data_IF_299140786666
#
_entry.id   IF_299140786666
#
_cell.length_a   1.000
_cell.length_b   1.000
_cell.length_c   1.000
_cell.angle_alpha   90.00
_cell.angle_beta   90.00
_cell.angle_gamma   90.00
#
_symmetry.space_group_name_H-M   'P 1'
#
loop_
_entity.id
_entity.type
_entity.pdbx_description
1 polymer ?
#
# COMPACT_ATOMS: atom_id res chain seq x y z
N UNK A 1 -0.09 -43.54 8.95
CA UNK A 1 0.83 -42.24 8.13
C UNK A 1 0.22 -42.14 7.03
N UNK A 2 0.03 -40.76 7.16
CA UNK A 2 -0.46 -39.93 5.73
C UNK A 2 -0.19 -38.15 5.78
N UNK A 3 1.17 -38.41 5.70
CA UNK A 3 1.77 -37.07 4.92
C UNK A 3 1.00 -36.22 4.45
N UNK A 4 1.16 -34.93 5.35
CA UNK A 4 0.32 -33.56 5.03
C UNK A 4 1.32 -33.17 3.55
N UNK A 5 0.86 -33.28 2.23
CA UNK A 5 0.98 -32.34 1.42
C UNK A 5 1.02 -31.00 1.74
N UNK A 6 2.17 -29.86 2.04
CA UNK A 6 2.05 -28.86 2.14
C UNK A 6 1.78 -28.32 0.33
N UNK A 7 0.98 -27.68 0.15
CA UNK A 7 0.78 -26.76 -1.11
C UNK A 7 1.84 -25.99 -1.56
N UNK A 8 2.28 -26.57 -3.02
CA UNK A 8 2.81 -26.09 -3.33
C UNK A 8 2.40 -25.13 -4.50
N UNK A 9 1.41 -24.30 -4.27
CA UNK A 9 0.60 -23.97 -5.08
C UNK A 9 0.58 -22.11 -5.50
N UNK A 10 2.31 -21.37 -4.57
CA UNK A 10 1.57 -19.81 -4.75
C UNK A 10 2.57 -19.19 -5.88
N UNK A 11 3.71 -20.25 -6.66
CA UNK A 11 4.46 -20.10 -7.91
C UNK A 11 4.02 -20.08 -9.22
N UNK A 12 2.91 -20.81 -9.68
CA UNK A 12 2.36 -21.11 -10.79
C UNK A 12 1.63 -19.91 -11.63
N UNK A 13 0.81 -19.10 -10.85
CA UNK A 13 0.14 -18.21 -11.19
C UNK A 13 0.96 -17.07 -12.07
N UNK A 14 2.06 -16.21 -11.21
CA UNK A 14 2.71 -15.42 -11.40
C UNK A 14 3.67 -16.61 -12.73
N UNK A 15 3.90 -17.18 -13.06
CA UNK A 15 4.77 -18.07 -13.99
C UNK A 15 3.73 -18.08 -15.28
N UNK A 16 2.28 -18.25 -15.23
CA UNK A 16 0.95 -18.00 -16.27
C UNK A 16 1.64 -16.75 -17.43
N UNK A 17 1.90 -15.92 -16.76
CA UNK A 17 2.41 -14.45 -17.26
C UNK A 17 3.40 -14.08 -18.02
N UNK A 18 4.55 -15.22 -17.83
CA UNK A 18 5.92 -15.25 -18.25
C UNK A 18 6.47 -16.93 -19.05
N UNK A 19 5.88 -16.44 -20.57
CA UNK A 19 6.15 -17.78 -21.30
C UNK A 19 7.67 -17.60 -21.06
N UNK A 20 8.00 -19.08 -20.58
CA UNK A 20 9.62 -19.45 -20.19
C UNK A 20 10.32 -18.87 -19.22
N UNK A 21 11.42 -20.01 -18.84
CA UNK A 21 12.05 -19.95 -18.09
C UNK A 21 12.75 -19.15 -17.87
N UNK A 22 13.04 -18.06 -17.06
CA UNK A 22 14.46 -17.39 -16.34
C UNK A 22 15.74 -17.89 -15.69
N UNK A 23 16.55 -17.59 -15.80
CA UNK A 23 17.61 -18.77 -14.95
C UNK A 23 17.74 -18.85 -13.85
N UNK A 24 17.77 -19.70 -12.69
CA UNK A 24 17.55 -19.47 -11.43
C UNK A 24 17.28 -18.49 -10.60
N UNK A 25 16.24 -17.91 -10.45
CA UNK A 25 16.50 -16.69 -9.64
C UNK A 25 16.45 -17.00 -8.11
N UNK A 26 17.22 -16.18 -7.61
CA UNK A 26 17.30 -16.11 -5.99
C UNK A 26 16.02 -16.33 -5.32
N UNK A 27 15.94 -17.19 -4.17
CA UNK A 27 14.69 -17.89 -3.81
C UNK A 27 14.02 -16.01 -3.03
N UNK A 28 12.88 -15.64 -3.75
CA UNK A 28 12.02 -14.59 -3.54
C UNK A 28 11.15 -15.33 -1.78
N UNK A 29 12.17 -14.76 -0.70
CA UNK A 29 11.37 -15.06 0.32
C UNK A 29 10.28 -14.65 1.16
N UNK A 30 8.89 -15.45 1.13
CA UNK A 30 7.74 -14.46 1.15
C UNK A 30 6.66 -15.77 1.84
N UNK A 31 7.06 -16.72 2.61
CA UNK A 31 6.82 -17.85 2.96
C UNK A 31 7.57 -18.47 3.80
N UNK A 32 8.07 -17.31 4.86
CA UNK A 32 9.23 -17.79 5.71
C UNK A 32 8.40 -18.68 7.65
N UNK A 33 7.15 -17.85 7.14
CA UNK A 33 6.73 -18.57 8.76
C UNK A 33 5.00 -18.43 8.03
N UNK A 34 4.45 -19.25 9.24
CA UNK A 34 2.77 -19.56 9.04
C UNK A 34 2.13 -18.19 9.38
N UNK A 35 0.92 -17.88 8.65
CA UNK A 35 0.19 -16.39 8.72
C UNK A 35 -0.60 -16.95 10.06
N UNK A 36 -1.43 -17.61 9.56
CA UNK A 36 -2.49 -18.67 10.69
C UNK A 36 -2.01 -18.42 12.00
N UNK A 37 -1.13 -18.67 12.13
CA UNK A 37 0.14 -19.17 12.97
C UNK A 37 0.53 -17.91 13.87
N UNK A 38 0.83 -16.99 12.97
CA UNK A 38 1.05 -15.59 13.86
C UNK A 38 -0.09 -14.55 13.98
N UNK A 39 -0.99 -14.91 13.23
CA UNK A 39 -2.60 -14.55 13.48
C UNK A 39 -3.08 -15.21 15.19
N UNK A 40 -3.01 -16.01 15.54
CA UNK A 40 -3.32 -16.58 16.74
C UNK A 40 -2.36 -15.96 17.58
N UNK A 41 -1.07 -15.92 17.99
CA UNK A 41 -0.28 -15.96 18.23
C UNK A 41 -0.64 -14.33 19.11
N UNK A 42 -0.59 -13.64 18.07
CA UNK A 42 -1.22 -11.61 17.81
C UNK A 42 -2.48 -11.46 18.56
N UNK A 43 -3.41 -12.30 18.07
CA UNK A 43 -4.55 -12.16 18.76
C UNK A 43 -4.91 -12.11 20.21
N UNK A 44 -4.11 -13.16 20.66
CA UNK A 44 -3.74 -13.50 22.00
C UNK A 44 -3.13 -12.58 23.07
N UNK A 45 -1.75 -11.92 22.20
CA UNK A 45 -1.23 -11.21 22.66
C UNK A 45 -1.90 -9.57 22.58
N UNK A 46 -2.70 -9.23 21.97
CA UNK A 46 -3.69 -8.16 21.49
C UNK A 46 -4.90 -8.51 23.05
N UNK A 47 -5.37 -9.46 23.19
CA UNK A 47 -6.31 -9.73 24.21
C UNK A 47 -5.66 -9.47 25.41
N UNK A 48 -4.66 -9.87 25.98
CA UNK A 48 -3.88 -9.36 26.92
C UNK A 48 -3.39 -8.31 27.29
N UNK A 49 -2.89 -7.67 26.35
CA UNK A 49 -2.78 -6.12 26.44
C UNK A 49 -4.07 -5.33 26.54
N UNK A 50 -5.27 -5.62 26.19
CA UNK A 50 -6.66 -4.76 25.91
C UNK A 50 -6.83 -5.27 27.78
N UNK A 51 -7.19 -6.73 28.07
CA UNK A 51 -7.11 -7.17 30.04
C UNK A 51 -6.47 -5.98 30.80
N UNK A 52 -5.21 -6.02 30.46
CA UNK A 52 -4.14 -5.23 31.35
C UNK A 52 -4.68 -4.03 31.64
N UNK A 53 -5.67 -3.02 30.50
CA UNK A 53 -6.05 -1.95 30.28
C UNK A 53 -7.09 -1.65 31.27
N UNK A 54 -7.90 -2.69 31.79
CA UNK A 54 -9.30 -2.76 31.98
C UNK A 54 -8.86 -2.46 34.13
N UNK A 55 -8.09 -2.88 34.00
CA UNK A 55 -8.25 -3.33 35.54
C UNK A 55 -8.48 -1.46 36.15
N UNK A 56 -8.94 -1.40 37.14
CA UNK A 56 -9.70 0.17 37.58
C UNK A 56 -8.74 0.93 38.27
N UNK A 57 -8.32 1.86 37.63
CA UNK A 57 -7.19 2.92 38.57
C UNK A 57 -8.54 3.59 38.84
N UNK A 58 -8.80 3.22 40.20
CA UNK A 58 -9.65 4.07 41.19
C UNK A 58 -10.66 5.72 40.20
N UNK A 59 -11.72 5.76 39.94
CA UNK A 59 -12.19 6.89 39.51
C UNK A 59 -12.63 7.93 40.64
N UNK A 60 -12.26 9.33 40.42
CA UNK A 60 -12.35 10.02 41.27
C UNK A 60 -14.09 10.12 41.48
N UNK A 61 -14.89 10.80 43.04
CA UNK A 61 -16.15 10.53 42.75
C UNK A 61 -16.39 11.95 42.19
N UNK A 62 -18.35 11.82 41.50
CA UNK A 62 -18.91 12.57 40.99
C UNK A 62 -18.65 13.22 39.43
N UNK A 63 -19.79 13.21 39.00
CA UNK A 63 -20.25 13.92 38.03
C UNK A 63 -21.68 12.99 37.48
N UNK A 64 -23.11 13.95 37.69
CA UNK A 64 -24.22 13.60 37.70
C UNK A 64 -24.67 13.41 36.60
N UNK A 65 -25.42 12.48 35.87
CA UNK A 65 -25.70 12.47 34.79
C UNK A 65 -27.24 12.82 34.49
N UNK A 66 -27.71 13.61 33.64
CA UNK A 66 -29.09 14.26 33.11
C UNK A 66 -29.87 12.95 32.57
N UNK A 67 -31.22 13.07 32.63
CA UNK A 67 -31.71 12.08 32.05
C UNK A 67 -31.95 12.53 30.34
N UNK A 68 -32.45 11.57 29.19
CA UNK A 68 -32.53 11.92 28.26
C UNK A 68 -34.02 12.80 28.24
N UNK A 69 -33.94 13.39 26.87
CA UNK A 69 -35.09 14.15 26.57
C UNK A 69 -35.94 13.37 25.46
N UNK A 70 -37.69 12.98 25.44
CA UNK A 70 -37.80 12.36 24.44
C UNK A 70 -38.65 13.53 23.09
N UNK A 71 -38.35 13.20 21.89
CA UNK A 71 -39.20 14.10 20.92
C UNK A 71 -38.74 14.01 19.82
N UNK A 72 -39.67 13.20 19.09
CA UNK A 72 -39.31 13.31 17.79
C UNK A 72 -40.00 13.99 16.32
N UNK A 73 -39.04 13.91 15.12
CA UNK A 73 -39.98 14.18 14.30
C UNK A 73 -38.78 13.72 13.19
N UNK A 74 -39.67 12.70 12.33
CA UNK A 74 -38.98 12.48 10.74
C UNK A 74 -39.77 13.05 9.77
N UNK A 75 -38.07 13.94 9.08
CA UNK A 75 -37.94 14.30 7.86
C UNK A 75 -36.91 14.27 6.99
N UNK A 76 -36.98 13.69 5.70
CA UNK A 76 -36.29 13.74 4.55
C UNK A 76 -34.44 13.52 5.27
N UNK A 77 -33.80 12.49 4.71
CA UNK A 77 -32.55 12.38 4.17
C UNK A 77 -31.37 13.71 4.26
N UNK A 78 -31.46 13.97 5.86
CA UNK A 78 -29.93 14.62 6.19
C UNK A 78 -29.08 13.58 6.81
N UNK A 79 -27.94 13.11 6.71
CA UNK A 79 -27.38 12.21 8.07
C UNK A 79 -27.78 13.22 8.94
N UNK A 80 -27.67 12.03 10.01
CA UNK A 80 -27.44 12.59 11.54
C UNK A 80 -26.16 13.56 11.67
N UNK A 81 -26.15 15.12 12.17
CA UNK A 81 -25.14 15.63 12.64
C UNK A 81 -24.08 15.15 13.18
N UNK A 82 -23.99 14.33 13.89
CA UNK A 82 -22.91 13.26 14.54
C UNK A 82 -22.08 12.77 13.38
N UNK A 83 -22.86 11.90 12.33
CA UNK A 83 -22.14 11.41 11.39
C UNK A 83 -21.87 12.65 10.14
N UNK A 84 -22.27 13.90 9.79
CA UNK A 84 -21.45 14.78 9.68
C UNK A 84 -20.48 15.68 10.34
N UNK A 85 -20.45 15.69 11.21
CA UNK A 85 -19.41 16.12 12.12
C UNK A 85 -17.96 14.84 12.14
N UNK A 86 -18.54 14.03 11.98
CA UNK A 86 -17.47 12.85 12.01
C UNK A 86 -16.81 12.88 10.77
N UNK A 87 -17.54 12.66 9.84
CA UNK A 87 -17.71 13.57 8.08
C UNK A 87 -16.70 14.54 8.02
N UNK A 88 -16.36 15.60 8.74
CA UNK A 88 -15.71 16.68 8.41
C UNK A 88 -14.58 16.97 8.93
N UNK A 89 -14.43 15.98 10.43
CA UNK A 89 -13.36 15.45 11.30
C UNK A 89 -12.28 14.69 10.31
N UNK A 90 -12.78 13.51 9.71
CA UNK A 90 -12.31 12.97 9.05
C UNK A 90 -11.82 13.48 7.51
N UNK A 91 -12.52 14.51 6.77
CA UNK A 91 -12.07 15.56 5.97
C UNK A 91 -10.65 16.09 6.06
N UNK A 92 -11.11 16.69 8.00
CA UNK A 92 -9.54 17.59 7.82
C UNK A 92 -8.47 16.81 8.46
N UNK A 93 -8.62 15.76 8.65
CA UNK A 93 -7.66 14.76 9.39
C UNK A 93 -6.78 14.23 7.90
N UNK A 94 -7.81 14.25 7.21
CA UNK A 94 -6.94 13.55 5.62
C UNK A 94 -6.52 14.75 4.83
N UNK A 95 -6.73 16.12 5.11
CA UNK A 95 -6.13 17.39 4.49
C UNK A 95 -4.98 17.31 5.18
N UNK A 96 -4.70 17.45 6.51
CA UNK A 96 -3.72 17.18 7.26
C UNK A 96 -2.42 16.24 6.99
N UNK A 97 -3.06 15.11 6.92
CA UNK A 97 -1.85 13.93 6.52
C UNK A 97 -1.39 14.29 5.05
N UNK A 98 -2.09 14.57 4.02
CA UNK A 98 -1.28 15.33 2.90
C UNK A 98 0.09 15.80 3.28
N UNK A 99 -0.04 16.45 4.19
CA UNK A 99 1.45 17.95 4.60
C UNK A 99 1.86 17.17 5.24
N UNK A 100 1.59 15.78 6.06
CA UNK A 100 2.81 15.20 6.49
C UNK A 100 3.78 14.20 5.64
N UNK A 101 2.84 14.40 4.63
CA UNK A 101 4.02 13.33 3.11
C UNK A 101 5.19 14.15 2.66
N UNK A 102 4.62 15.59 2.39
CA UNK A 102 5.59 16.81 1.62
C UNK A 102 6.60 17.22 3.01
N UNK A 103 6.48 17.54 4.25
CA UNK A 103 6.94 17.28 5.41
C UNK A 103 8.15 16.16 5.60
N UNK A 104 7.62 15.19 5.86
CA UNK A 104 8.88 13.87 5.63
C UNK A 104 9.50 13.92 4.46
N UNK A 105 9.34 13.91 3.22
CA UNK A 105 10.35 13.92 2.39
C UNK A 105 11.45 14.98 2.21
N UNK A 106 11.00 16.57 2.74
CA UNK A 106 11.83 17.71 2.89
C UNK A 106 12.45 17.33 4.42
N UNK A 107 12.07 16.70 5.17
CA UNK A 107 12.81 16.40 6.48
C UNK A 107 13.70 15.01 6.46
N UNK A 108 12.77 14.01 6.75
CA UNK A 108 13.20 12.86 7.42
C UNK A 108 13.98 12.44 5.69
N UNK A 109 13.78 12.25 5.07
CA UNK A 109 13.59 11.82 3.72
C UNK A 109 14.54 12.71 2.77
N UNK A 110 14.98 13.71 3.37
CA UNK A 110 15.96 14.63 2.34
C UNK A 110 17.28 14.51 1.82
N UNK A 111 17.90 13.35 2.00
CA UNK A 111 18.75 12.66 1.21
C UNK A 111 18.40 11.12 0.54
N UNK A 112 17.15 10.95 0.34
CA UNK A 112 16.52 9.82 -0.25
C UNK A 112 17.33 8.46 0.17
N UNK A 113 17.97 8.45 1.37
CA UNK A 113 18.34 7.06 1.76
C UNK A 113 17.51 6.84 2.35
N UNK A 114 16.14 7.25 3.17
CA UNK A 114 15.09 6.41 4.15
C UNK A 114 14.65 5.31 3.92
N UNK A 115 14.21 5.27 2.30
CA UNK A 115 14.16 3.96 1.64
C UNK A 115 15.54 3.13 0.70
N UNK A 116 15.61 2.10 1.10
CA UNK A 116 16.52 1.34 0.15
C UNK A 116 15.70 1.51 -1.39
N UNK A 117 16.28 1.22 -2.49
CA UNK A 117 16.21 0.18 -3.68
C UNK A 117 15.24 -1.29 -3.42
N UNK A 118 13.73 -1.36 -3.70
CA UNK A 118 12.96 -2.57 -3.91
C UNK A 118 13.54 -3.41 -4.98
N UNK A 119 14.72 -3.97 -5.04
CA UNK A 119 15.24 -4.86 -6.07
C UNK A 119 14.35 -6.13 -5.91
N UNK A 120 13.94 -6.43 -4.66
CA UNK A 120 12.98 -7.61 -4.50
C UNK A 120 11.35 -7.64 -5.47
N UNK A 121 11.11 -6.43 -5.70
CA UNK A 121 9.94 -5.97 -6.59
C UNK A 121 10.31 -6.77 -8.05
N UNK A 122 11.25 -7.22 -8.31
CA UNK A 122 11.46 -8.05 -10.22
C UNK A 122 11.61 -9.73 -9.50
N UNK A 123 11.43 -9.57 -8.37
CA UNK A 123 11.21 -11.15 -8.25
C UNK A 123 9.65 -11.31 -8.11
N UNK A 124 8.84 -10.46 -7.17
CA UNK A 124 7.81 -10.44 -6.52
C UNK A 124 6.42 -10.37 -7.89
N UNK A 125 7.56 -9.18 -8.86
CA UNK A 125 6.01 -8.93 -9.45
C UNK A 125 7.47 -8.96 -11.31
N UNK A 126 7.32 -10.27 -11.59
CA UNK A 126 8.34 -11.02 -12.68
C UNK A 126 7.89 -10.00 -14.63
N UNK A 127 6.73 -9.76 -14.55
CA UNK A 127 6.23 -8.85 -15.39
C UNK A 127 6.94 -7.24 -15.56
N UNK A 128 7.19 -7.06 -14.66
CA UNK A 128 8.80 -5.70 -14.38
C UNK A 128 9.95 -6.45 -15.50
N UNK A 129 9.85 -7.42 -15.59
CA UNK A 129 11.43 -7.65 -16.39
C UNK A 129 11.10 -7.70 -17.65
N UNK A 130 9.63 -7.55 -18.02
CA UNK A 130 9.39 -8.09 -19.54
C UNK A 130 10.32 -7.05 -20.36
N UNK A 131 10.85 -6.97 -21.60
CA UNK A 131 11.38 -6.04 -22.16
C UNK A 131 10.86 -6.00 -23.94
N UNK A 132 10.06 -7.01 -23.76
CA UNK A 132 9.21 -7.19 -25.48
C UNK A 132 8.15 -7.78 -25.39
N UNK A 133 7.05 -6.67 -25.66
CA UNK A 133 7.10 -5.41 -26.28
C UNK A 133 7.85 -4.75 -25.17
N UNK A 134 7.83 -3.52 -25.34
CA UNK A 134 8.49 -1.99 -24.33
C UNK A 134 6.61 -1.61 -23.86
N UNK A 135 7.40 -1.86 -22.58
CA UNK A 135 6.36 -1.73 -21.26
C UNK A 135 6.48 0.02 -20.90
N UNK A 136 5.29 0.20 -20.39
CA UNK A 136 5.13 1.59 -19.66
C UNK A 136 4.40 1.75 -18.37
N UNK A 137 5.41 1.46 -17.19
CA UNK A 137 4.44 1.42 -15.98
C UNK A 137 4.41 2.54 -14.81
N UNK A 138 3.28 2.81 -14.67
CA UNK A 138 2.92 4.09 -13.68
C UNK A 138 3.14 3.65 -11.86
N UNK A 139 3.57 4.05 -11.18
CA UNK A 139 3.76 3.79 -9.78
C UNK A 139 2.71 5.10 -9.11
N UNK A 140 2.05 5.09 -8.51
CA UNK A 140 1.20 6.15 -7.73
C UNK A 140 1.78 6.10 -6.07
N UNK A 141 2.46 7.18 -5.37
CA UNK A 141 2.68 7.35 -4.38
C UNK A 141 4.52 6.75 -4.39
N UNK A 142 4.82 7.47 -5.67
CA UNK A 142 6.76 6.56 -6.05
C UNK A 142 7.67 7.13 -5.46
N UNK A 143 7.13 8.09 -4.24
CA UNK A 143 8.15 8.51 -3.29
C UNK A 143 9.50 9.03 -4.15
N UNK A 144 10.51 8.75 -3.57
CA UNK A 144 11.94 8.45 -4.00
C UNK A 144 12.30 7.88 -5.45
N UNK A 145 11.25 7.08 -5.89
CA UNK A 145 11.59 6.02 -6.50
C UNK A 145 12.27 5.02 -6.30
N UNK A 146 12.42 4.47 -4.80
CA UNK A 146 12.85 3.60 -4.36
C UNK A 146 12.18 2.07 -5.06
N UNK A 147 11.12 2.12 -5.96
CA UNK A 147 10.73 1.06 -6.17
C UNK A 147 10.72 0.83 -8.27
N UNK A 148 10.49 1.96 -8.72
CA UNK A 148 10.73 2.78 -9.99
C UNK A 148 12.39 2.46 -10.71
N UNK A 149 13.06 2.46 -9.70
CA UNK A 149 14.87 2.79 -10.13
C UNK A 149 15.37 1.10 -10.44
N UNK A 150 15.04 0.35 -9.67
CA UNK A 150 15.71 -1.14 -9.86
C UNK A 150 14.73 -1.40 -11.41
N UNK A 151 13.53 -1.10 -11.50
CA UNK A 151 13.07 -0.80 -12.77
C UNK A 151 13.57 -1.18 -13.90
N UNK A 152 13.78 -0.03 -14.07
CA UNK A 152 14.49 1.27 -14.72
C UNK A 152 15.80 0.21 -15.01
N UNK A 153 16.57 -0.14 -14.41
CA UNK A 153 17.66 -0.69 -14.41
C UNK A 153 17.76 -2.04 -14.97
N UNK A 154 17.23 -2.40 -14.70
CA UNK A 154 16.50 -3.97 -15.16
C UNK A 154 15.80 -4.55 -16.52
N UNK A 155 14.81 -3.40 -16.03
CA UNK A 155 14.10 -3.43 -18.10
C UNK A 155 14.69 -2.27 -19.18
N UNK A 156 15.63 -2.30 -19.46
CA UNK A 156 16.12 -0.83 -20.38
C UNK A 156 15.33 -0.22 -21.33
N UNK A 157 14.17 -1.30 -21.84
CA UNK A 157 13.57 -0.61 -22.67
C UNK A 157 12.40 -0.33 -22.34
N UNK A 158 11.75 -0.22 -20.88
CA UNK A 158 10.76 0.14 -20.09
C UNK A 158 10.56 1.96 -20.18
N UNK A 159 9.64 2.45 -19.75
CA UNK A 159 9.53 3.83 -19.56
C UNK A 159 8.62 3.96 -18.49
N UNK A 160 8.84 4.59 -16.95
CA UNK A 160 7.62 4.79 -16.36
C UNK A 160 7.57 6.23 -16.25
N UNK A 161 5.93 5.98 -15.44
CA UNK A 161 5.70 7.64 -14.88
C UNK A 161 5.68 7.48 -13.15
N UNK A 162 6.25 8.18 -12.58
CA UNK A 162 6.07 8.31 -10.84
C UNK A 162 5.00 9.36 -10.72
N UNK A 163 4.01 9.32 -9.95
CA UNK A 163 3.24 10.14 -9.20
C UNK A 163 3.41 9.93 -7.48
N UNK A 164 3.31 11.12 -7.01
CA UNK A 164 3.72 11.62 -5.49
C UNK A 164 2.82 12.76 -5.11
N UNK A 165 2.25 12.89 -3.77
CA UNK A 165 1.62 14.26 -2.95
C UNK A 165 2.22 14.88 -2.75
N UNK A 166 4.05 14.82 -2.83
CA UNK A 166 5.05 15.48 -2.66
C UNK A 166 5.91 15.50 -3.93
N UNK A 167 5.60 17.16 -4.04
CA UNK A 167 6.64 17.63 -5.13
C UNK A 167 8.28 17.45 -4.80
N UNK A 168 8.24 17.52 -3.73
CA UNK A 168 9.26 17.33 -3.41
C UNK A 168 10.47 15.60 -3.69
N UNK A 169 8.94 14.70 -3.11
CA UNK A 169 9.28 13.34 -3.27
C UNK A 169 9.89 12.92 -5.33
N UNK A 170 8.75 13.73 -5.60
CA UNK A 170 8.60 13.30 -7.33
C UNK A 170 10.16 14.14 -7.94
N UNK A 171 10.39 15.10 -6.86
CA UNK A 171 11.94 16.15 -7.91
C UNK A 171 13.16 15.12 -7.23
N UNK A 172 13.68 14.11 -6.41
CA UNK A 172 14.14 13.38 -5.84
C UNK A 172 14.31 12.07 -6.61
N UNK A 173 12.78 11.65 -7.23
CA UNK A 173 12.87 10.63 -8.26
C UNK A 173 13.19 10.73 -9.03
N UNK A 174 13.41 11.88 -10.41
CA UNK A 174 13.66 12.31 -11.43
C UNK A 174 15.06 12.95 -10.96
N UNK A 175 15.59 13.67 -10.26
CA UNK A 175 17.22 13.31 -9.88
C UNK A 175 18.16 11.85 -9.43
N UNK A 176 17.59 11.53 -8.94
CA UNK A 176 18.23 9.76 -8.68
C UNK A 176 18.04 8.87 -10.10
N UNK A 177 16.84 9.11 -10.96
CA UNK A 177 17.12 8.73 -12.15
C UNK A 177 17.63 9.03 -13.44
N UNK A 178 18.25 10.62 -13.24
CA UNK A 178 19.08 11.38 -13.91
C UNK A 178 20.67 10.96 -13.55
N UNK A 179 20.95 11.15 -11.92
CA UNK A 179 22.19 10.21 -11.19
C UNK A 179 22.34 8.76 -11.84
N UNK A 180 21.62 7.85 -11.74
CA UNK A 180 21.58 6.51 -12.13
C UNK A 180 22.09 6.28 -13.67
N UNK A 181 21.90 7.76 -14.34
CA UNK A 181 22.20 7.37 -15.93
C UNK A 181 20.95 6.93 -16.97
N UNK A 182 19.89 6.94 -16.35
CA UNK A 182 18.67 6.69 -16.98
C UNK A 182 18.33 7.86 -17.97
N UNK A 183 17.89 7.06 -19.01
CA UNK A 183 17.63 8.36 -20.36
C UNK A 183 16.35 9.05 -19.79
N UNK A 184 16.36 10.52 -20.46
CA UNK A 184 15.46 11.45 -19.51
C UNK A 184 13.86 10.85 -20.12
N UNK A 185 13.72 10.65 -21.88
CA UNK A 185 12.62 10.20 -22.46
C UNK A 185 11.82 8.85 -21.70
N UNK A 186 12.54 8.42 -20.88
CA UNK A 186 12.28 7.02 -20.21
C UNK A 186 11.21 7.42 -18.63
N UNK A 187 11.90 8.46 -18.40
CA UNK A 187 11.06 8.69 -16.75
C UNK A 187 10.06 10.48 -16.99
N UNK A 188 9.05 9.96 -16.19
CA UNK A 188 8.18 10.82 -16.14
C UNK A 188 7.58 10.96 -14.67
N UNK A 189 7.46 12.38 -14.21
CA UNK A 189 7.28 12.76 -12.64
C UNK A 189 6.16 13.88 -12.47
N UNK A 190 5.20 13.60 -12.24
CA UNK A 190 3.93 15.04 -11.52
C UNK A 190 3.65 14.39 -10.12
N UNK A 191 3.74 15.56 -9.63
CA UNK A 191 3.07 15.49 -7.96
C UNK A 191 2.06 16.09 -8.18
N UNK A 192 1.04 14.92 -7.55
CA UNK A 192 -0.31 14.73 -7.57
C UNK A 192 -0.88 14.24 -7.00
N UNK A 193 -2.22 14.51 -6.35
CA UNK A 193 -3.59 13.89 -5.03
C UNK A 193 -3.94 12.62 -6.27
N UNK A 194 -3.78 11.23 -6.66
CA UNK A 194 -4.11 9.99 -6.95
C UNK A 194 -5.87 9.78 -6.43
N UNK A 195 -6.13 10.75 -5.61
CA UNK A 195 -7.51 10.12 -4.68
C UNK A 195 -8.30 11.20 -5.33
N UNK A 196 -7.61 12.64 -6.56
CA UNK A 196 -8.98 12.87 -7.07
C UNK A 196 -8.87 12.01 -8.88
N UNK A 197 -9.95 12.38 -9.24
CA UNK A 197 -9.86 11.91 -10.31
C UNK A 197 -9.47 12.50 -11.85
N UNK A 198 -8.82 13.83 -11.45
CA UNK A 198 -7.88 14.63 -12.83
C UNK A 198 -6.79 14.17 -12.66
N UNK A 199 -5.90 13.54 -11.80
CA UNK A 199 -5.03 13.84 -11.07
C UNK A 199 -3.98 12.90 -12.14
N UNK A 200 -4.27 11.97 -12.76
CA UNK A 200 -2.97 11.22 -13.83
C UNK A 200 -2.89 11.82 -15.21
N UNK A 201 -1.81 12.57 -15.76
CA UNK A 201 -1.91 12.41 -17.29
C UNK A 201 -1.79 11.17 -18.07
N UNK A 202 -2.35 10.69 -19.09
CA UNK A 202 -2.38 9.81 -19.64
C UNK A 202 -1.06 9.59 -20.30
N UNK A 203 -0.51 8.49 -20.38
CA UNK A 203 1.09 7.75 -20.90
C UNK A 203 0.70 8.89 -22.21
N UNK A 204 1.97 9.24 -22.83
CA UNK A 204 2.93 10.50 -23.25
C UNK A 204 1.47 10.68 -24.79
N UNK A 205 0.98 11.66 -25.07
CA UNK A 205 0.22 11.98 -25.73
C UNK A 205 0.82 11.91 -27.47
N UNK A 206 0.92 11.00 -27.68
CA UNK A 206 2.19 10.63 -28.89
C UNK A 206 2.51 9.28 -29.34
N UNK A 207 2.42 8.34 -28.35
CA UNK A 207 3.18 7.13 -28.21
C UNK A 207 2.11 6.02 -28.37
N UNK A 208 0.55 6.53 -28.97
CA UNK A 208 -0.27 5.42 -29.47
C UNK A 208 -0.93 4.36 -28.19
N UNK A 209 -0.22 4.18 -27.16
CA UNK A 209 -0.82 3.81 -26.21
C UNK A 209 -2.27 4.16 -25.46
N UNK A 210 -3.28 3.41 -24.81
CA UNK A 210 -4.06 3.42 -24.40
C UNK A 210 -4.23 3.64 -22.82
N UNK A 211 -3.33 3.53 -22.19
CA UNK A 211 -2.83 3.56 -20.98
C UNK A 211 -1.43 2.50 -20.11
N UNK A 212 -0.97 2.77 -18.82
CA UNK A 212 0.11 2.16 -18.89
C UNK A 212 0.23 0.17 -18.60
N UNK A 213 1.10 -0.54 -18.86
CA UNK A 213 1.04 -2.08 -19.22
C UNK A 213 0.75 -2.59 -17.44
N UNK A 214 1.45 -1.63 -16.44
CA UNK A 214 0.97 -2.31 -15.13
C UNK A 214 0.68 -0.62 -14.50
N UNK A 215 0.01 -0.56 -13.46
CA UNK A 215 -0.21 0.20 -12.37
C UNK A 215 0.35 -0.32 -11.17
N UNK A 216 1.60 0.22 -10.41
CA UNK A 216 1.84 -0.10 -8.95
C UNK A 216 1.99 0.72 -7.56
N UNK A 217 1.17 -0.11 -6.82
CA UNK A 217 1.00 0.94 -5.18
C UNK A 217 1.60 -0.16 -4.43
N UNK A 218 3.06 0.60 -4.08
CA UNK A 218 4.01 -0.02 -3.36
C UNK A 218 3.59 0.63 -2.02
N UNK A 219 3.46 0.32 -1.16
CA UNK A 219 3.52 1.20 -0.07
C UNK A 219 2.74 2.58 0.37
N UNK A 220 1.92 2.42 -0.92
CA UNK A 220 1.11 3.24 -0.80
C UNK A 220 -0.73 3.47 -0.76
N UNK A 221 -1.51 2.51 -0.90
CA UNK A 221 -2.47 2.06 -0.55
C UNK A 221 -2.89 2.34 1.30
N UNK A 222 -2.10 1.89 1.39
CA UNK A 222 -2.20 1.46 3.30
C UNK A 222 -1.77 3.06 3.90
N UNK A 223 -1.46 4.63 3.12
CA UNK A 223 -1.09 5.28 3.60
C UNK A 223 -2.35 6.53 2.94
N UNK A 224 -3.25 5.84 2.72
CA UNK A 224 -4.23 6.30 1.70
C UNK A 224 -5.76 6.46 3.19
N UNK A 225 -6.50 7.19 3.41
CA UNK A 225 -7.58 7.75 4.38
C UNK A 225 -9.06 6.71 3.59
N UNK A 226 -8.88 5.06 4.28
CA UNK A 226 -9.68 4.04 4.18
C UNK A 226 -11.18 4.63 3.16
N UNK A 227 -11.78 5.74 3.35
CA UNK A 227 -12.68 6.59 2.47
C UNK A 227 -11.73 6.82 1.31
N UNK A 228 -10.80 7.59 1.02
CA UNK A 228 -10.76 7.82 -0.01
C UNK A 228 -9.90 6.48 -0.93
N UNK A 229 -9.31 5.24 -0.24
CA UNK A 229 -8.86 4.19 -1.35
C UNK A 229 -10.01 3.61 -2.46
N UNK A 230 -11.24 4.01 -2.38
CA UNK A 230 -12.04 3.44 -3.65
C UNK A 230 -11.57 4.50 -4.67
N UNK A 231 -11.41 5.63 -4.65
CA UNK A 231 -10.82 6.99 -5.24
C UNK A 231 -9.26 6.43 -6.11
N UNK A 232 -8.53 6.39 -5.07
CA UNK A 232 -6.87 5.87 -5.69
C UNK A 232 -7.13 4.63 -6.58
N UNK A 233 -8.07 3.16 -6.29
CA UNK A 233 -8.23 1.97 -6.76
C UNK A 233 -8.62 2.14 -8.05
N UNK A 234 -9.93 3.55 -8.47
CA UNK A 234 -10.83 4.01 -9.55
C UNK A 234 -9.37 4.77 -10.29
N UNK A 235 -8.90 5.46 -10.14
CA UNK A 235 -7.62 6.41 -10.78
C UNK A 235 -6.60 5.62 -11.08
N UNK A 236 -6.60 4.24 -10.67
CA UNK A 236 -5.12 2.90 -11.21
C UNK A 236 -6.11 2.89 -12.07
N UNK A 237 -7.18 1.97 -11.82
CA UNK A 237 -8.17 1.26 -12.89
C UNK A 237 -8.00 2.29 -14.23
N UNK A 238 -8.03 3.44 -14.61
CA UNK A 238 -8.46 4.26 -15.44
C UNK A 238 -7.38 4.32 -16.38
N UNK A 239 -6.35 4.70 -15.55
CA UNK A 239 -5.11 4.82 -15.85
C UNK A 239 -4.25 3.72 -16.20
N UNK A 240 -4.73 2.12 -16.37
CA UNK A 240 -4.06 1.06 -17.23
C UNK A 240 -4.93 1.13 -18.72
N UNK A 241 -4.14 0.60 -19.62
CA UNK A 241 -4.65 0.16 -20.85
C UNK A 241 -5.86 -1.36 -20.70
N UNK A 242 -6.77 -1.74 -21.47
CA UNK A 242 -7.07 -3.33 -21.44
C UNK A 242 -6.29 -4.16 -21.24
N UNK A 243 -6.26 -5.12 -20.55
CA UNK A 243 -5.67 -6.21 -20.00
C UNK A 243 -4.32 -5.73 -19.18
N UNK A 244 -4.00 -4.49 -18.61
CA UNK A 244 -3.33 -4.08 -17.66
C UNK A 244 -3.26 -4.61 -16.51
N UNK A 245 -2.02 -4.50 -15.18
CA UNK A 245 -2.19 -4.82 -14.10
C UNK A 245 -1.86 -4.25 -12.98
N UNK A 246 -2.73 -4.39 -12.21
CA UNK A 246 -2.53 -3.58 -10.59
C UNK A 246 -1.52 -4.27 -9.94
N UNK A 247 -0.47 -3.96 -9.85
CA UNK A 247 0.21 -4.62 -9.04
C UNK A 247 0.49 -4.14 -7.05
N UNK A 248 -0.06 -4.56 -6.66
CA UNK A 248 0.14 -3.59 -4.91
C UNK A 248 0.79 -4.64 -3.75
N UNK A 249 1.60 -4.12 -3.45
CA UNK A 249 2.49 -4.59 -1.90
C UNK A 249 2.14 -3.58 -0.80
N UNK A 250 1.33 -3.98 0.03
CA UNK A 250 1.51 -3.04 1.58
C UNK A 250 1.17 -4.11 2.74
N UNK A 251 1.01 -3.07 4.12
CA UNK A 251 1.25 -3.67 4.95
C UNK A 251 0.11 -4.44 5.36
N UNK A 252 0.15 -5.32 5.73
CA UNK A 252 -0.41 -7.32 6.25
C UNK A 252 -0.93 -6.51 7.89
N UNK A 253 -2.32 -7.19 7.81
CA UNK A 253 -2.70 -7.06 9.50
C UNK A 253 -1.64 -8.03 10.23
N UNK A 254 -1.45 -7.83 11.40
CA UNK A 254 -0.29 -8.49 12.76
C UNK A 254 1.39 -8.84 12.05
N UNK A 255 1.19 -7.51 11.24
CA UNK A 255 2.76 -7.16 10.47
C UNK A 255 3.40 -6.68 12.18
N UNK A 256 4.75 -6.75 12.45
CA UNK A 256 5.38 -6.40 13.54
C UNK A 256 5.11 -5.23 13.86
N UNK A 257 4.69 -4.43 12.64
CA UNK A 257 4.64 -3.06 13.13
C UNK A 257 3.79 -2.50 13.70
N UNK A 258 2.43 -3.29 12.99
CA UNK A 258 0.80 -3.31 13.59
C UNK A 258 1.34 -3.73 14.96
N UNK A 259 1.76 -4.54 15.62
CA UNK A 259 1.86 -5.31 16.81
C UNK A 259 2.72 -4.13 17.89
N UNK A 260 3.41 -3.48 17.52
CA UNK A 260 4.14 -2.42 18.10
C UNK A 260 3.12 -1.23 18.40
N UNK A 261 2.24 -0.82 17.30
CA UNK A 261 2.25 0.32 17.34
C UNK A 261 1.60 0.29 18.74
N UNK A 262 1.41 1.65 19.32
CA UNK A 262 0.36 1.87 21.47
C UNK A 262 -0.94 2.04 20.83
N UNK A 263 -2.01 1.74 21.59
CA UNK A 263 -3.62 1.06 21.34
C UNK A 263 -3.65 2.99 21.26
N UNK A 264 -3.12 4.31 21.84
CA UNK A 264 -3.78 5.68 21.60
C UNK A 264 -3.35 5.85 20.68
N UNK A 265 -3.04 5.18 19.72
CA UNK A 265 -2.28 5.67 17.78
C UNK A 265 -3.24 5.21 17.29
N UNK A 266 -4.13 4.00 17.25
CA UNK A 266 -5.38 3.18 16.98
C UNK A 266 -6.72 4.05 16.32
N UNK A 267 -7.10 4.89 15.21
CA UNK A 267 -8.06 5.68 14.65
C UNK A 267 -9.28 5.19 14.60
N UNK A 268 -8.79 3.87 14.03
CA UNK A 268 -10.18 3.39 13.80
C UNK A 268 -10.03 1.21 13.68
N UNK A 269 -10.61 0.75 13.12
CA UNK A 269 -10.26 -0.72 12.65
C UNK A 269 -9.28 -0.57 11.77
N UNK A 270 -8.13 -1.52 11.89
CA UNK A 270 -6.78 -1.67 11.24
C UNK A 270 -6.04 -0.40 11.06
N UNK A 271 -6.28 0.80 11.49
CA UNK A 271 -5.49 2.41 10.67
C UNK A 271 -5.28 2.90 12.10
N UNK A 272 -4.23 2.98 11.77
CA UNK A 272 -3.42 3.94 12.99
C UNK A 272 -2.42 5.52 12.49
N UNK A 273 -1.72 6.28 13.38
CA UNK A 273 -1.21 7.17 12.94
C UNK A 273 -0.10 6.95 13.97
N UNK A 274 0.92 7.24 12.75
CA UNK A 274 2.16 7.08 12.98
C UNK A 274 3.50 8.71 13.90
N UNK A 275 4.03 8.54 14.96
CA UNK A 275 4.87 9.48 15.59
C UNK A 275 5.06 9.89 14.20
N UNK A 276 5.14 10.47 13.30
CA UNK A 276 5.29 11.09 12.24
C UNK A 276 4.15 12.23 11.16
N UNK A 277 3.60 11.49 12.01
CA UNK A 277 1.95 12.09 11.87
C UNK A 277 1.31 11.47 10.19
N UNK A 278 1.76 10.63 9.78
CA UNK A 278 1.29 9.87 8.45
C UNK A 278 0.37 9.04 9.20
N UNK A 279 -0.70 8.26 8.33
CA UNK A 279 -1.59 7.11 8.70
C UNK A 279 -0.95 6.15 7.66
N UNK A 280 -1.70 4.50 8.46
CA UNK A 280 -1.26 3.08 7.83
C UNK A 280 -2.42 2.73 8.40
N UNK A 281 -2.69 1.74 7.19
CA UNK A 281 -3.97 0.82 7.68
C UNK A 281 -3.13 -0.22 7.08
N UNK A 282 -3.97 -1.25 7.81
CA UNK A 282 -3.43 -2.90 7.74
C UNK A 282 -4.31 -3.60 6.96
N UNK A 283 -3.79 -4.63 6.25
CA UNK A 283 -4.55 -4.75 5.24
C UNK A 283 -4.67 -6.56 5.31
N UNK A 284 -6.10 -7.02 5.41
CA UNK A 284 -6.28 -8.42 5.47
C UNK A 284 -6.46 -8.86 3.59
N UNK A 285 -6.17 -10.10 3.04
CA UNK A 285 -5.88 -10.39 1.87
C UNK A 285 -7.49 -10.09 1.30
N UNK A 286 -8.42 -10.28 2.15
CA UNK A 286 -9.80 -10.41 1.58
C UNK A 286 -10.62 -9.03 1.77
N UNK A 287 -10.27 -8.17 2.29
CA UNK A 287 -10.08 -6.66 2.50
C UNK A 287 -9.58 -5.80 0.76
N UNK A 288 -8.12 -6.25 0.54
CA UNK A 288 -7.54 -6.17 -0.23
C UNK A 288 -8.56 -6.08 -1.53
N UNK A 289 -8.46 -7.31 -1.64
CA UNK A 289 -9.28 -7.99 -2.84
C UNK A 289 -11.12 -8.03 -2.89
N UNK A 290 -11.65 -7.43 -2.45
CA UNK A 290 -13.19 -6.86 -2.27
C UNK A 290 -12.93 -5.58 -2.67
N UNK A 291 -11.70 -4.79 -2.36
CA UNK A 291 -11.31 -3.35 -2.63
C UNK A 291 -11.49 -3.18 -3.67
N UNK A 292 -10.21 -3.77 -4.86
CA UNK A 292 -9.85 -4.45 -6.23
C UNK A 292 -11.21 -4.70 -7.07
N UNK A 293 -11.44 -5.43 -6.47
CA UNK A 293 -12.99 -6.44 -7.26
C UNK A 293 -14.08 -5.01 -7.39
N UNK A 294 -14.13 -4.29 -6.31
CA UNK A 294 -15.28 -3.15 -6.38
C UNK A 294 -15.11 -1.99 -7.07
N UNK A 295 -13.38 -1.98 -7.89
CA UNK A 295 -13.30 -0.78 -8.62
C UNK A 295 -12.48 -1.73 -10.00
N UNK A 296 -13.46 -2.79 -10.11
CA UNK A 296 -13.87 -3.11 -11.28
C UNK A 296 -12.64 -3.85 -11.95
N UNK A 297 -11.72 -4.64 -10.74
CA UNK A 297 -10.42 -5.25 -11.09
C UNK A 297 -11.20 -6.95 -10.90
N UNK A 298 -10.10 -7.80 -11.52
CA UNK A 298 -10.33 -9.04 -12.06
C UNK A 298 -9.05 -9.76 -10.85
N UNK A 299 -9.29 -10.22 -9.48
CA UNK A 299 -8.12 -10.90 -9.02
C UNK A 299 -7.53 -11.86 -9.88
N UNK A 300 -6.38 -11.84 -10.08
CA UNK A 300 -5.30 -12.42 -10.59
C UNK A 300 -4.46 -13.49 -9.58
N UNK A 301 -3.91 -12.59 -8.44
CA UNK A 301 -2.90 -13.53 -7.17
C UNK A 301 -3.57 -12.46 -6.12
N UNK A 302 -3.75 -12.82 -4.85
CA UNK A 302 -4.38 -12.22 -3.46
C UNK A 302 -3.77 -12.97 -2.44
N UNK A 303 -2.79 -12.60 -1.85
CA UNK A 303 -1.84 -13.58 -0.75
C UNK A 303 -1.21 -12.96 0.40
N UNK A 304 -0.73 -13.51 1.63
CA UNK A 304 0.22 -12.71 2.33
C UNK A 304 1.37 -12.95 1.83
N UNK A 305 2.26 -12.03 1.77
CA UNK A 305 3.48 -12.55 1.96
C UNK A 305 4.33 -12.40 3.47
N UNK A 306 4.49 -13.53 3.69
CA UNK A 306 5.52 -13.19 5.58
C UNK A 306 6.59 -13.48 5.06
N UNK A 307 7.70 -13.00 5.79
CA UNK A 307 9.04 -12.26 5.92
C UNK A 307 9.66 -12.75 6.97
N UNK A 308 10.92 -13.54 6.92
CA UNK A 308 11.69 -13.13 8.60
C UNK A 308 12.82 -12.35 8.06
N UNK A 309 13.22 -11.58 8.84
CA UNK A 309 14.37 -9.81 8.70
C UNK A 309 15.19 -10.04 9.49
N UNK A 310 16.23 -10.67 9.52
CA UNK A 310 17.07 -10.50 10.71
C UNK A 310 17.86 -8.26 10.35
N UNK A 311 17.31 -7.74 11.61
CA UNK A 311 18.00 -6.68 11.83
C UNK A 311 19.50 -7.08 12.68
N UNK A 312 20.74 -6.89 11.66
CA UNK A 312 21.77 -7.36 12.24
C UNK A 312 22.22 -6.11 13.05
N UNK A 313 22.10 -4.72 13.46
CA UNK A 313 22.73 -3.94 14.06
C UNK A 313 22.20 -4.01 15.51
N UNK A 314 20.57 -4.81 15.62
CA UNK A 314 20.10 -5.11 16.91
C UNK A 314 20.01 -6.27 17.30
N UNK A 315 20.13 -7.04 16.25
CA UNK A 315 20.45 -8.75 16.30
C UNK A 315 18.77 -9.01 16.90
N UNK A 316 17.80 -8.46 16.23
CA UNK A 316 16.82 -9.02 16.34
C UNK A 316 15.82 -9.09 15.13
N UNK A 317 15.32 -10.50 15.14
CA UNK A 317 14.09 -11.54 14.07
C UNK A 317 13.08 -10.48 14.06
N UNK A 318 12.85 -9.95 12.96
CA UNK A 318 11.25 -8.99 12.63
C UNK A 318 10.56 -10.29 11.88
N UNK A 319 9.45 -10.74 12.82
CA UNK A 319 8.43 -11.93 11.49
C UNK A 319 7.98 -10.29 11.00
N UNK A 320 7.48 -9.86 9.47
CA UNK A 320 6.87 -8.78 8.44
C UNK A 320 6.06 -9.62 7.72
N UNK A 321 4.69 -9.10 7.60
CA UNK A 321 3.26 -9.35 7.09
C UNK A 321 3.25 -8.42 5.78
N UNK A 322 3.27 -8.35 5.07
CA UNK A 322 2.75 -7.85 4.14
C UNK A 322 1.57 -8.48 3.23
N UNK A 323 0.91 -7.84 2.45
CA UNK A 323 0.30 -8.53 1.48
C UNK A 323 0.18 -7.81 0.09
N UNK A 324 0.07 -8.90 -0.90
CA UNK A 324 0.47 -9.29 -2.26
C UNK A 324 -0.81 -9.30 -3.21
N UNK A 325 -0.97 -8.43 -4.23
CA UNK A 325 -2.21 -8.81 -4.96
C UNK A 325 -1.51 -8.31 -6.46
N UNK A 326 -2.17 -9.31 -7.40
CA UNK A 326 -2.09 -9.05 -8.65
C UNK A 326 -3.78 -8.74 -9.60
N UNK A 327 -3.54 -7.83 -9.48
CA UNK A 327 -5.16 -7.48 -10.24
C UNK A 327 -5.46 -7.20 -11.99
N UNK A 328 -6.29 -7.74 -12.95
CA UNK A 328 -6.07 -7.23 -13.95
C UNK A 328 -7.77 -6.58 -14.85
N UNK A 329 -7.07 -5.73 -15.13
CA UNK A 329 -8.08 -4.58 -16.04
C UNK A 329 -9.01 -5.78 -16.98
N UNK A 330 -10.19 -5.81 -17.23
CA UNK A 330 -10.70 -6.58 -18.46
C UNK A 330 -10.13 -6.21 -19.97
N UNK A 331 -10.18 -6.80 -20.52
CA UNK A 331 -9.95 -6.70 -22.26
C UNK A 331 -10.49 -5.38 -22.87
#
# INVERSE_FOLDING_TARGET
MEGAQHSKHSTAACRAYVGEATPAAAEYHCNDFDWEQLKQEAEAMLAERSAQRQEPTAAPPGQQTLPPDSGGETTAACLPLHQQQQQQQAASSWQYEKGCWEAFHARDNATARFYKERRYLLLEFPCLTISQPPQHFLEIGCGCGSSLLPVLKANPSCSVTGTDLSPTAVHMFKQAAATAGIAADRVTGYAADSTQPTALPHPAAGTGRQGADAVLLIFTLAAVAPQEMAAMLHTAFQALQPGGLLLIRDHGLYDMTHLRLPPEQQLADKLYRRLDGTTCYFFTIEDLQARAEAAGFTTQECKYACTSLLNRKKQVHMKRVFVHGVFKKAD
#
